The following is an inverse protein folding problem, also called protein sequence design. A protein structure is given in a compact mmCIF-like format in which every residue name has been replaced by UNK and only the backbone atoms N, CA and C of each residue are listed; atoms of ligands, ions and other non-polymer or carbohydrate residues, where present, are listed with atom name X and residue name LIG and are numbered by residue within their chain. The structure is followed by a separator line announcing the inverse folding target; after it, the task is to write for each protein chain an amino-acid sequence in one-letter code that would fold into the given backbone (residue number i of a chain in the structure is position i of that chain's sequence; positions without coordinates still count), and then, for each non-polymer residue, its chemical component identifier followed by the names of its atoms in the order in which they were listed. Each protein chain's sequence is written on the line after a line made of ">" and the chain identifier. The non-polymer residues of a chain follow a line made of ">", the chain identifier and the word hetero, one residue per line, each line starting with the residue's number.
data_IF_556357955677
#
_entry.id   IF_556357955677
#
_cell.length_a   1.000
_cell.length_b   1.000
_cell.length_c   1.000
_cell.angle_alpha   90.00
_cell.angle_beta   90.00
_cell.angle_gamma   90.00
#
_symmetry.space_group_name_H-M   'P 1'
#
loop_
_entity.id
_entity.type
_entity.pdbx_description
1 polymer ?
#
# COMPACT_ATOMS: atom_id res chain seq x y z
N UNK A 1 0.22 -34.52 19.70
CA UNK A 1 -1.08 -35.51 20.18
C UNK A 1 -1.77 -34.98 20.98
N UNK A 2 -2.66 -34.44 20.32
CA UNK A 2 -4.07 -34.00 21.68
C UNK A 2 -4.21 -35.41 22.63
N UNK A 3 -4.45 -35.52 23.98
CA UNK A 3 -5.11 -36.61 24.61
C UNK A 3 -6.63 -35.83 25.65
N UNK A 4 -7.98 -36.40 24.12
CA UNK A 4 -9.58 -35.92 24.93
C UNK A 4 -9.90 -37.39 25.85
N UNK A 5 -10.17 -36.71 26.65
CA UNK A 5 -10.74 -37.77 27.47
C UNK A 5 -12.12 -37.83 27.40
N UNK A 6 -12.62 -38.78 27.14
CA UNK A 6 -14.23 -39.05 27.15
C UNK A 6 -14.82 -40.10 27.74
N UNK A 7 -16.30 -39.91 28.14
CA UNK A 7 -16.81 -40.84 29.07
C UNK A 7 -18.01 -41.12 27.79
N UNK A 8 -18.14 -42.45 28.04
CA UNK A 8 -19.02 -42.94 27.04
C UNK A 8 -19.64 -44.45 28.21
N UNK A 9 -21.23 -44.17 28.28
CA UNK A 9 -21.78 -45.02 28.87
C UNK A 9 -20.98 -45.79 30.16
N UNK A 10 -20.65 -44.82 30.95
CA UNK A 10 -19.92 -44.85 32.31
C UNK A 10 -18.06 -45.39 32.03
N UNK A 11 -18.01 -45.57 31.24
CA UNK A 11 -16.42 -46.28 31.00
C UNK A 11 -15.82 -44.54 30.44
N UNK A 12 -14.55 -44.88 31.17
CA UNK A 12 -13.45 -43.64 30.60
C UNK A 12 -12.53 -43.67 29.50
N UNK A 13 -12.85 -43.36 28.35
CA UNK A 13 -12.22 -43.31 27.23
C UNK A 13 -10.75 -42.35 26.65
N UNK A 14 -9.37 -42.56 26.09
CA UNK A 14 -8.47 -41.21 26.16
C UNK A 14 -8.35 -41.63 24.59
N UNK A 15 -8.67 -40.40 23.96
CA UNK A 15 -8.38 -40.66 22.55
C UNK A 15 -7.36 -39.40 22.41
N UNK A 16 -6.14 -40.50 21.59
CA UNK A 16 -5.34 -39.43 21.21
C UNK A 16 -5.27 -39.09 19.59
N UNK A 17 -5.30 -37.84 19.70
CA UNK A 17 -5.69 -37.70 17.94
C UNK A 17 -4.54 -36.46 17.64
N UNK A 18 -4.14 -36.53 16.14
CA UNK A 18 -2.95 -35.50 15.76
C UNK A 18 -3.68 -34.13 15.65
N UNK A 19 -3.26 -33.11 16.41
CA UNK A 19 -3.84 -31.57 16.16
C UNK A 19 -4.22 -30.72 14.61
N UNK A 20 -3.54 -31.91 13.79
CA UNK A 20 -3.76 -31.33 12.12
C UNK A 20 -4.70 -32.32 12.09
N UNK A 21 -5.31 -33.52 12.44
CA UNK A 21 -6.01 -34.15 12.03
C UNK A 21 -7.58 -33.96 12.21
N UNK A 22 -7.61 -33.30 14.10
CA UNK A 22 -8.73 -32.44 14.38
C UNK A 22 -9.85 -31.44 13.75
N UNK A 23 -8.35 -30.73 12.69
CA UNK A 23 -8.49 -29.42 12.55
C UNK A 23 -9.49 -30.51 10.84
N UNK A 24 -9.42 -30.87 10.14
CA UNK A 24 -9.61 -31.27 9.15
C UNK A 24 -11.56 -32.38 9.34
N UNK A 25 -11.59 -32.81 10.37
CA UNK A 25 -12.61 -33.15 10.84
C UNK A 25 -12.29 -35.14 10.66
N UNK A 26 -12.04 -35.78 12.02
CA UNK A 26 -11.63 -36.90 12.08
C UNK A 26 -12.78 -37.69 12.59
N UNK A 27 -13.10 -38.98 12.04
CA UNK A 27 -13.96 -40.05 12.85
C UNK A 27 -13.14 -41.06 13.28
N UNK A 28 -13.08 -41.19 14.92
CA UNK A 28 -12.54 -42.26 15.68
C UNK A 28 -13.54 -42.89 16.01
N UNK A 29 -13.44 -44.31 16.17
CA UNK A 29 -13.90 -45.15 17.24
C UNK A 29 -13.79 -45.52 18.07
N UNK A 30 -14.61 -45.92 19.01
CA UNK A 30 -14.26 -45.20 20.31
C UNK A 30 -15.76 -46.43 21.00
N UNK A 31 -15.29 -47.26 21.49
CA UNK A 31 -16.57 -48.03 21.61
C UNK A 31 -17.45 -48.84 21.27
N UNK A 32 -17.64 -49.08 20.27
CA UNK A 32 -17.86 -49.16 18.92
C UNK A 32 -18.96 -48.01 18.45
N UNK A 33 -18.77 -47.30 18.65
CA UNK A 33 -19.29 -45.89 18.56
C UNK A 33 -18.67 -44.76 17.59
N UNK A 34 -18.58 -44.42 16.23
CA UNK A 34 -18.36 -43.39 15.26
C UNK A 34 -18.50 -42.24 15.73
N UNK A 35 -17.75 -41.35 16.41
CA UNK A 35 -17.59 -39.76 17.34
C UNK A 35 -16.64 -39.00 16.01
N UNK A 36 -17.04 -38.27 15.00
CA UNK A 36 -16.61 -37.14 14.22
C UNK A 36 -16.45 -36.23 15.45
N UNK A 37 -14.67 -35.84 15.18
CA UNK A 37 -14.17 -34.91 15.92
C UNK A 37 -13.82 -33.32 15.27
N UNK A 38 -14.38 -32.60 15.36
CA UNK A 38 -13.98 -31.61 14.63
C UNK A 38 -13.60 -30.36 15.50
N UNK A 39 -13.07 -29.08 15.71
CA UNK A 39 -12.35 -28.39 16.39
C UNK A 39 -13.54 -27.52 16.03
N UNK A 40 -14.58 -27.10 17.80
CA UNK A 40 -15.58 -25.97 17.14
C UNK A 40 -15.43 -24.64 17.06
N UNK A 41 -13.86 -24.48 17.11
CA UNK A 41 -13.30 -23.48 16.00
C UNK A 41 -13.84 -23.48 14.89
N UNK A 42 -15.20 -23.22 14.32
CA UNK A 42 -15.34 -22.43 13.29
C UNK A 42 -14.71 -21.43 13.37
N UNK A 43 -13.27 -21.55 12.83
CA UNK A 43 -13.23 -20.43 11.79
C UNK A 43 -13.34 -20.99 10.67
N UNK A 44 -14.95 -20.50 10.27
CA UNK A 44 -15.46 -20.42 8.83
C UNK A 44 -14.60 -19.80 8.81
N UNK A 45 -13.62 -19.07 6.84
CA UNK A 45 -13.10 -18.56 6.46
C UNK A 45 -13.63 -17.36 6.51
N UNK A 46 -13.70 -16.53 7.34
CA UNK A 46 -15.07 -15.30 7.66
C UNK A 46 -14.36 -14.48 6.77
N UNK A 47 -14.90 -14.81 5.33
CA UNK A 47 -14.63 -13.52 4.36
C UNK A 47 -14.19 -12.23 4.17
N UNK A 48 -15.33 -11.79 5.25
CA UNK A 48 -15.45 -10.25 6.01
C UNK A 48 -14.40 -9.94 7.02
N UNK A 49 -14.39 -10.74 8.08
CA UNK A 49 -12.60 -10.50 9.01
C UNK A 49 -11.81 -10.20 7.88
N UNK A 50 -11.74 -11.24 7.07
CA UNK A 50 -10.22 -10.96 6.33
C UNK A 50 -9.91 -10.16 5.64
N UNK A 51 -11.27 -9.38 4.89
CA UNK A 51 -11.44 -8.60 3.96
C UNK A 51 -11.09 -7.12 4.74
N UNK A 52 -11.48 -7.10 5.96
CA UNK A 52 -11.86 -5.88 6.89
C UNK A 52 -9.90 -5.75 6.96
N UNK A 53 -9.52 -6.82 7.35
CA UNK A 53 -8.02 -7.06 8.06
C UNK A 53 -7.15 -6.57 7.16
N UNK A 54 -7.29 -6.74 5.77
CA UNK A 54 -6.49 -6.71 4.50
C UNK A 54 -6.74 -4.65 4.21
N UNK A 55 -7.91 -4.49 4.14
CA UNK A 55 -8.49 -3.40 3.83
C UNK A 55 -7.60 -2.65 4.69
N UNK A 56 -7.69 -2.49 5.93
CA UNK A 56 -7.10 -1.84 7.11
C UNK A 56 -5.19 -1.63 7.24
N UNK A 57 -5.00 -2.82 6.87
CA UNK A 57 -3.31 -3.21 6.10
C UNK A 57 -3.20 -2.25 4.96
N UNK A 58 -3.89 -2.18 4.22
CA UNK A 58 -3.70 -1.11 2.84
C UNK A 58 -3.72 0.39 3.30
N UNK A 59 -4.67 0.37 4.51
CA UNK A 59 -5.23 1.83 5.00
C UNK A 59 -4.14 2.37 5.42
N UNK A 60 -3.58 1.79 6.70
CA UNK A 60 -2.21 2.30 7.22
C UNK A 60 -1.23 2.09 6.82
N UNK A 61 -0.78 1.48 5.59
CA UNK A 61 0.30 1.27 4.98
C UNK A 61 0.15 2.93 4.30
N UNK A 62 -1.08 3.07 3.35
CA UNK A 62 -1.29 4.41 2.73
C UNK A 62 -0.53 5.60 4.08
N UNK A 63 -1.53 5.66 4.79
CA UNK A 63 -1.24 6.74 5.98
C UNK A 63 -0.25 7.20 6.36
N UNK A 64 0.76 5.60 7.13
CA UNK A 64 1.64 5.37 7.21
C UNK A 64 3.48 6.19 6.32
N UNK A 65 2.84 6.33 4.91
CA UNK A 65 3.50 6.73 3.79
C UNK A 65 3.07 8.12 3.75
N UNK A 66 1.60 8.83 3.71
CA UNK A 66 1.35 10.30 3.38
C UNK A 66 2.22 10.72 4.91
N UNK A 67 1.91 10.30 6.03
CA UNK A 67 2.55 11.16 7.25
C UNK A 67 4.16 10.79 7.46
N UNK A 68 4.76 9.87 6.95
CA UNK A 68 6.18 9.93 6.47
C UNK A 68 6.98 11.36 5.80
N UNK A 69 5.95 11.39 4.15
CA UNK A 69 6.08 12.40 3.89
C UNK A 69 6.02 13.78 3.92
N UNK A 70 4.92 13.99 4.74
CA UNK A 70 4.62 15.23 5.33
C UNK A 70 5.68 15.37 6.53
N UNK A 71 6.23 14.68 7.03
CA UNK A 71 7.42 14.90 7.84
C UNK A 71 8.20 15.06 7.88
N UNK A 72 8.50 14.42 6.19
CA UNK A 72 10.16 14.11 5.81
C UNK A 72 10.94 13.58 5.84
N UNK A 73 10.19 12.49 6.66
CA UNK A 73 10.95 11.42 7.26
C UNK A 73 11.60 9.99 6.78
N UNK A 74 12.93 10.76 5.71
CA UNK A 74 13.51 10.03 5.33
C UNK A 74 13.53 8.31 5.69
N UNK A 75 13.76 8.20 6.79
CA UNK A 75 13.80 6.71 7.22
C UNK A 75 12.76 5.83 7.12
N UNK A 76 11.38 6.67 8.37
CA UNK A 76 10.54 5.84 7.71
C UNK A 76 9.91 5.80 6.43
N UNK A 77 9.95 6.56 5.69
CA UNK A 77 9.59 6.29 3.98
C UNK A 77 10.14 5.10 3.67
N UNK A 78 12.00 4.80 3.81
CA UNK A 78 12.61 3.84 3.36
C UNK A 78 11.48 2.54 3.58
N UNK A 79 11.49 2.20 5.15
CA UNK A 79 11.08 1.20 6.02
C UNK A 79 9.59 1.04 5.17
N UNK A 80 8.70 2.08 5.13
CA UNK A 80 7.66 2.02 4.69
C UNK A 80 7.51 1.42 3.36
N UNK A 81 8.49 1.58 2.18
CA UNK A 81 8.62 1.17 0.98
C UNK A 81 8.92 -0.26 0.74
N UNK A 82 9.78 -0.54 1.88
CA UNK A 82 9.97 -2.17 2.29
C UNK A 82 8.72 -2.93 2.32
N UNK A 83 7.81 -2.49 3.33
CA UNK A 83 6.62 -2.93 3.75
C UNK A 83 5.57 -2.92 2.34
N UNK A 84 5.60 -2.52 1.32
CA UNK A 84 5.00 -2.10 0.02
C UNK A 84 5.56 -2.74 -0.63
N UNK A 85 5.97 -3.56 -1.15
CA UNK A 85 6.87 -4.45 -1.84
C UNK A 85 6.03 -5.39 -1.87
N UNK A 86 5.70 -6.51 -1.00
CA UNK A 86 4.90 -7.74 -0.56
C UNK A 86 3.52 -7.35 -1.37
N UNK A 87 2.98 -6.01 -1.17
CA UNK A 87 1.84 -5.24 -1.34
C UNK A 87 1.52 -5.49 -3.06
N UNK A 88 2.61 -4.69 -3.32
CA UNK A 88 2.52 -4.61 -5.19
C UNK A 88 2.98 -6.13 -5.62
N UNK A 89 4.04 -7.08 -5.36
CA UNK A 89 3.87 -8.38 -5.62
C UNK A 89 2.46 -8.99 -5.11
N UNK A 90 2.06 -8.90 -4.93
CA UNK A 90 0.36 -9.60 -4.50
C UNK A 90 -0.54 -9.14 -5.71
N UNK A 91 -0.61 -8.15 -5.69
CA UNK A 91 -1.36 -7.58 -6.76
C UNK A 91 -0.53 -8.15 -8.25
N UNK A 92 0.69 -7.76 -8.33
CA UNK A 92 1.30 -8.53 -9.75
C UNK A 92 2.67 -8.73 -9.58
N UNK A 93 3.28 -9.67 -10.16
CA UNK A 93 4.99 -10.07 -9.97
C UNK A 93 5.33 -9.22 -10.79
N UNK A 94 4.55 -8.54 -11.63
CA UNK A 94 5.36 -7.96 -12.94
C UNK A 94 5.19 -6.55 -12.76
N UNK A 95 4.69 -6.02 -11.09
CA UNK A 95 4.12 -4.50 -10.93
C UNK A 95 5.57 -3.57 -11.43
N UNK A 96 5.36 -2.47 -11.80
CA UNK A 96 6.35 -1.97 -11.87
C UNK A 96 6.59 -0.72 -10.71
N UNK A 97 5.67 -0.68 -9.74
CA UNK A 97 6.08 0.03 -8.76
C UNK A 97 6.48 -0.98 -7.80
N UNK A 98 6.40 -2.41 -7.43
CA UNK A 98 7.76 -3.26 -6.97
C UNK A 98 8.86 -2.92 -7.42
N UNK A 99 9.04 -2.77 -8.92
CA UNK A 99 10.32 -2.38 -9.07
C UNK A 99 11.09 -1.16 -9.04
N UNK A 100 10.26 -0.18 -8.94
CA UNK A 100 10.47 0.77 -8.62
C UNK A 100 10.86 1.49 -6.81
N UNK A 101 9.85 0.05 -6.04
CA UNK A 101 10.40 0.48 -4.90
C UNK A 101 11.75 -0.50 -4.46
N UNK A 102 12.33 -1.51 -5.31
CA UNK A 102 13.33 -2.34 -4.96
C UNK A 102 14.22 -1.32 -5.87
N UNK A 103 14.07 -0.79 -7.08
CA UNK A 103 15.22 0.13 -7.13
C UNK A 103 15.71 1.29 -6.48
N UNK A 104 15.01 1.87 -5.76
CA UNK A 104 14.95 3.12 -4.95
C UNK A 104 15.70 2.50 -3.66
N UNK A 105 15.07 1.29 -2.89
CA UNK A 105 16.37 1.08 -2.07
C UNK A 105 16.78 0.52 -2.15
N UNK A 106 17.46 -0.47 -2.93
CA UNK A 106 18.99 -0.52 -3.60
C UNK A 106 19.72 0.51 -3.72
N UNK A 107 19.78 1.32 -4.18
CA UNK A 107 20.87 2.66 -4.47
C UNK A 107 20.70 3.37 -3.51
N UNK A 108 19.35 3.34 -2.37
CA UNK A 108 19.89 4.41 -1.62
C UNK A 108 20.88 3.69 -0.26
N UNK A 109 20.23 2.39 -0.11
CA UNK A 109 20.91 1.26 1.15
C UNK A 109 22.64 0.72 0.62
N UNK A 110 22.03 0.35 -0.64
CA UNK A 110 23.44 -0.84 -0.82
C UNK A 110 24.42 -0.26 -2.26
N UNK A 111 23.96 1.00 -3.15
CA UNK A 111 24.56 1.04 -4.09
C UNK A 111 25.42 2.56 -3.79
N UNK A 112 24.77 3.55 -3.75
CA UNK A 112 24.87 4.91 -3.40
C UNK A 112 25.88 5.20 -2.37
N UNK A 113 26.97 5.49 -2.32
CA UNK A 113 28.19 6.67 -1.27
C UNK A 113 26.78 6.90 0.23
N UNK A 114 27.32 6.92 1.19
CA UNK A 114 26.44 7.49 2.01
C UNK A 114 26.10 9.37 1.75
N UNK A 115 27.13 9.65 1.48
CA UNK A 115 26.60 11.38 0.88
C UNK A 115 25.47 11.23 0.01
N UNK A 116 25.87 10.49 -1.22
CA UNK A 116 24.64 10.61 -2.32
C UNK A 116 23.66 9.82 -1.79
N UNK A 117 23.29 8.94 -1.42
CA UNK A 117 22.37 8.40 -0.31
C UNK A 117 21.53 9.36 -0.20
N UNK A 118 22.03 9.95 1.20
CA UNK A 118 21.34 11.09 1.89
C UNK A 118 20.43 12.13 1.45
N UNK A 119 21.54 12.67 -0.14
CA UNK A 119 21.47 13.57 -0.85
C UNK A 119 19.58 12.95 -1.66
N UNK A 120 19.48 12.25 -2.23
CA UNK A 120 18.67 11.35 -3.14
C UNK A 120 17.38 10.88 -1.54
N UNK A 121 17.22 10.55 -0.71
CA UNK A 121 16.68 10.57 0.25
C UNK A 121 16.12 11.41 0.43
N UNK A 122 17.00 12.77 0.55
CA UNK A 122 16.47 14.12 1.15
C UNK A 122 15.68 15.33 -0.26
N UNK A 123 16.24 14.56 -1.40
CA UNK A 123 15.67 15.13 -2.93
C UNK A 123 14.08 14.33 -3.13
N UNK A 124 13.57 13.50 -2.22
CA UNK A 124 12.58 13.40 -2.22
C UNK A 124 11.14 13.58 -1.83
N UNK A 125 11.99 14.72 -1.16
CA UNK A 125 10.62 15.50 -0.61
C UNK A 125 11.05 17.27 -0.88
N UNK A 126 9.79 18.02 -0.81
CA UNK A 126 10.22 19.20 -1.38
C UNK A 126 9.53 20.16 -0.23
N UNK A 127 9.57 21.33 0.27
CA UNK A 127 9.00 21.75 0.95
C UNK A 127 8.75 23.13 0.86
N UNK A 128 8.08 23.38 -0.09
CA UNK A 128 7.45 25.16 -0.74
C UNK A 128 7.59 26.52 -0.09
N UNK A 129 6.76 25.69 0.70
CA UNK A 129 6.60 26.93 2.48
C UNK A 129 7.64 27.19 3.09
N UNK A 130 8.37 26.12 3.70
CA UNK A 130 9.44 26.21 4.54
C UNK A 130 8.38 25.70 5.90
N UNK A 131 7.69 25.46 5.90
CA UNK A 131 6.71 24.90 7.15
C UNK A 131 6.89 23.58 7.33
N UNK A 132 6.61 23.50 8.90
CA UNK A 132 6.61 21.62 9.45
C UNK A 132 5.52 21.40 8.89
N UNK A 133 5.68 20.08 9.29
CA UNK A 133 4.77 19.29 8.58
C UNK A 133 3.79 19.69 7.09
N UNK A 134 4.41 20.48 6.11
CA UNK A 134 4.13 20.89 4.93
C UNK A 134 5.17 20.37 3.88
N UNK A 135 5.72 19.33 4.14
CA UNK A 135 6.45 18.79 2.92
C UNK A 135 5.50 17.77 2.25
N UNK A 136 5.82 17.87 0.83
CA UNK A 136 5.47 17.54 0.25
C UNK A 136 6.43 16.17 -1.02
N UNK A 137 5.88 14.65 -1.72
CA UNK A 137 6.79 14.20 -2.66
C UNK A 137 6.86 15.37 -3.81
N UNK A 138 8.35 14.69 -4.21
CA UNK A 138 9.16 15.99 -5.43
C UNK A 138 8.60 15.57 -6.47
N UNK A 139 7.90 14.23 -6.74
CA UNK A 139 7.23 13.86 -7.73
C UNK A 139 6.26 14.48 -7.97
N UNK A 140 5.12 14.74 -6.87
CA UNK A 140 3.66 15.24 -7.27
C UNK A 140 4.11 16.49 -7.57
N UNK A 141 4.94 17.50 -6.70
CA UNK A 141 5.42 18.79 -7.06
C UNK A 141 5.35 19.47 -8.45
N UNK A 142 6.71 17.68 -9.17
CA UNK A 142 7.22 17.87 -10.72
C UNK A 142 5.66 18.05 -11.35
N UNK A 143 4.77 16.93 -11.15
CA UNK A 143 3.55 16.80 -11.58
C UNK A 143 2.80 17.76 -12.24
N UNK A 144 2.48 18.34 -10.76
CA UNK A 144 2.11 20.27 -10.77
C UNK A 144 2.41 20.91 -10.97
N UNK A 145 3.54 21.30 -11.01
CA UNK A 145 4.45 22.29 -12.19
C UNK A 145 4.10 21.72 -13.82
N UNK A 146 3.93 21.01 -13.95
CA UNK A 146 3.97 20.35 -15.24
C UNK A 146 2.75 20.55 -16.35
N UNK A 147 1.84 20.45 -14.97
CA UNK A 147 0.46 20.14 -15.25
C UNK A 147 -0.20 21.98 -15.35
N UNK A 148 0.65 22.84 -14.69
CA UNK A 148 0.05 24.37 -14.54
C UNK A 148 0.75 24.83 -15.74
N UNK A 149 2.12 24.30 -16.24
CA UNK A 149 3.01 25.08 -17.26
C UNK A 149 1.78 24.19 -18.29
N UNK A 150 1.37 23.35 -18.86
CA UNK A 150 1.03 22.78 -19.91
C UNK A 150 -0.41 23.73 -20.16
N UNK A 151 -0.95 24.11 -19.24
CA UNK A 151 -2.35 24.75 -19.04
C UNK A 151 -2.12 26.30 -19.31
N UNK A 152 -0.97 26.83 -19.37
CA UNK A 152 -0.37 28.05 -19.55
C UNK A 152 -0.16 28.48 -21.12
N UNK A 153 0.64 27.12 -21.24
CA UNK A 153 0.82 27.01 -23.28
C UNK A 153 -0.57 26.63 -23.65
N UNK A 154 -1.62 25.72 -23.43
CA UNK A 154 -2.59 26.25 -23.78
C UNK A 154 -3.60 27.28 -23.72
N UNK A 155 -3.74 28.05 -22.80
CA UNK A 155 -4.16 29.14 -22.76
C UNK A 155 -4.01 30.23 -24.36
N UNK A 156 -2.38 30.12 -24.45
CA UNK A 156 -1.97 30.87 -25.37
C UNK A 156 -2.68 30.67 -27.08
N UNK A 157 -3.10 29.89 -27.13
CA UNK A 157 -4.44 29.53 -28.51
C UNK A 157 -3.44 29.56 -29.54
N UNK A 158 -3.51 30.27 -30.76
CA UNK A 158 -3.05 30.41 -32.12
C UNK A 158 -1.45 30.90 -31.48
N UNK A 159 -1.46 31.75 -30.62
CA UNK A 159 -0.28 32.45 -30.55
C UNK A 159 1.22 31.46 -29.70
N UNK A 160 0.99 30.02 -30.09
CA UNK A 160 2.15 29.18 -29.74
C UNK A 160 3.35 29.31 -30.59
N UNK A 161 3.95 30.13 -30.45
CA UNK A 161 5.31 31.19 -30.82
C UNK A 161 6.70 30.57 -29.58
N UNK A 162 7.51 29.78 -29.93
CA UNK A 162 9.10 29.74 -29.32
C UNK A 162 8.99 31.28 -27.83
N UNK A 163 9.10 31.79 -28.08
CA UNK A 163 8.94 33.17 -27.98
C UNK A 163 7.97 33.29 -26.46
N UNK A 164 6.83 33.22 -27.18
CA UNK A 164 5.32 33.38 -26.25
C UNK A 164 5.47 32.01 -25.26
N UNK A 165 5.94 30.85 -25.62
CA UNK A 165 6.04 29.69 -24.81
C UNK A 165 7.24 29.92 -24.21
N UNK A 166 7.94 30.54 -24.30
CA UNK A 166 9.44 30.77 -23.24
C UNK A 166 8.97 32.01 -22.07
N UNK A 167 8.17 32.89 -22.95
CA UNK A 167 7.65 34.20 -21.80
C UNK A 167 7.02 33.51 -20.96
N UNK A 168 5.95 33.23 -20.87
CA UNK A 168 4.70 32.62 -20.32
C UNK A 168 5.30 31.48 -19.64
N UNK A 169 6.21 30.68 -19.98
CA UNK A 169 7.20 29.49 -18.78
C UNK A 169 7.67 30.26 -17.44
N UNK A 170 8.45 31.34 -17.91
CA UNK A 170 9.54 32.24 -17.34
C UNK A 170 8.13 32.84 -15.96
N UNK A 171 7.29 33.29 -16.86
CA UNK A 171 6.17 34.01 -16.12
C UNK A 171 5.41 33.27 -14.65
N UNK A 172 5.49 32.07 -15.12
CA UNK A 172 4.31 31.37 -14.60
C UNK A 172 4.50 31.14 -13.08
N UNK A 173 5.44 30.90 -12.27
CA UNK A 173 5.79 31.11 -11.11
C UNK A 173 5.30 32.20 -10.37
N UNK A 174 5.63 32.98 -10.70
CA UNK A 174 5.45 34.63 -10.62
C UNK A 174 3.90 35.07 -10.92
N UNK A 175 3.03 34.17 -11.75
CA UNK A 175 1.31 33.99 -11.93
C UNK A 175 1.00 33.69 -10.81
N UNK A 176 1.44 32.22 -10.54
CA UNK A 176 0.62 31.75 -9.80
C UNK A 176 0.90 32.01 -7.87
N UNK A 177 1.88 32.74 -7.75
CA UNK A 177 1.77 33.53 -6.25
C UNK A 177 0.80 34.47 -6.10
N UNK A 178 1.15 35.61 -7.50
CA UNK A 178 -0.39 36.40 -7.19
C UNK A 178 -1.36 36.14 -7.46
N UNK A 179 -1.71 34.67 -7.70
CA UNK A 179 -3.34 34.19 -7.92
C UNK A 179 -3.25 33.14 -6.02
N UNK A 180 -2.45 32.99 -5.77
CA UNK A 180 -2.56 32.28 -4.20
C UNK A 180 -2.68 33.72 -3.23
N UNK A 181 -1.96 34.65 -3.15
CA UNK A 181 -1.46 35.65 -2.68
C UNK A 181 -3.33 36.76 -2.77
N UNK A 182 -4.01 36.77 -4.17
CA UNK A 182 -5.05 37.25 -4.38
C UNK A 182 -6.35 36.37 -3.42
N UNK A 183 -5.96 35.00 -3.76
CA UNK A 183 -6.68 33.88 -2.80
C UNK A 183 -7.08 34.12 -1.36
N UNK A 184 -6.10 34.33 -0.66
CA UNK A 184 -5.38 34.88 0.53
C UNK A 184 -5.61 35.68 0.96
N UNK A 185 -5.50 36.75 0.18
CA UNK A 185 -6.62 38.56 0.33
C UNK A 185 -8.10 38.42 0.73
N UNK A 186 -8.55 37.25 -0.27
CA UNK A 186 -10.22 37.93 -0.74
C UNK A 186 -10.97 36.81 0.26
N UNK A 187 -9.75 36.02 1.16
CA UNK A 187 -10.24 34.72 2.17
C UNK A 187 -10.93 33.79 0.79
N UNK A 188 -11.32 33.56 -0.57
CA UNK A 188 -11.27 33.07 -1.38
C UNK A 188 -10.83 31.73 -1.12
N UNK A 189 -10.98 30.48 -0.01
CA UNK A 189 -10.52 29.17 0.00
C UNK A 189 -11.35 28.63 -0.66
N UNK A 190 -11.58 29.19 -1.86
CA UNK A 190 -12.36 28.01 -2.77
C UNK A 190 -11.78 26.04 -3.01
N UNK A 191 -12.15 25.68 -2.35
CA UNK A 191 -11.89 24.31 -1.77
C UNK A 191 -12.87 23.62 -2.76
N UNK A 192 -12.39 23.83 -4.62
CA UNK A 192 -12.72 22.83 -5.61
C UNK A 192 -12.57 21.43 -4.92
N UNK A 193 -13.53 20.94 -3.87
CA UNK A 193 -13.95 19.55 -3.91
C UNK A 193 -14.73 19.17 -4.28
N UNK A 194 -14.88 18.66 -5.73
CA UNK A 194 -16.32 18.10 -5.85
C UNK A 194 -17.50 17.52 -4.80
N UNK A 195 -17.00 17.56 -3.51
CA UNK A 195 -18.03 17.35 -2.82
C UNK A 195 -18.44 18.86 -1.93
N UNK A 196 -19.74 19.21 -1.99
CA UNK A 196 -19.81 20.61 -1.38
C UNK A 196 -20.24 20.51 0.06
N UNK A 197 -20.17 19.45 0.59
CA UNK A 197 -20.29 19.05 2.19
C UNK A 197 -19.74 17.95 2.62
N UNK A 198 -19.28 17.91 4.04
CA UNK A 198 -18.60 16.96 4.54
C UNK A 198 -19.83 16.79 5.64
N UNK A 199 -20.85 15.97 5.01
CA UNK A 199 -22.27 15.44 5.38
C UNK A 199 -21.98 13.97 6.41
N UNK A 200 -21.12 13.79 7.66
CA UNK A 200 -21.02 12.79 8.15
C UNK A 200 -22.44 11.46 7.75
N UNK A 201 -23.84 12.45 7.87
CA UNK A 201 -25.46 11.70 7.56
C UNK A 201 -25.06 10.96 5.91
N UNK A 202 -24.84 11.82 5.39
CA UNK A 202 -24.94 11.39 3.73
C UNK A 202 -23.71 10.33 3.53
N UNK A 203 -22.82 10.42 4.42
CA UNK A 203 -21.55 9.03 4.01
C UNK A 203 -22.47 7.99 4.42
N UNK A 204 -22.66 8.07 5.83
CA UNK A 204 -23.58 6.93 6.71
C UNK A 204 -24.50 6.30 5.58
N UNK A 205 -25.26 7.30 5.22
CA UNK A 205 -26.66 6.30 4.61
C UNK A 205 -26.04 5.80 3.48
N UNK A 206 -25.04 5.98 2.77
CA UNK A 206 -24.52 5.70 1.21
C UNK A 206 -24.03 4.19 1.80
N UNK A 207 -23.03 4.27 2.99
CA UNK A 207 -22.06 3.27 3.40
C UNK A 207 -23.30 2.53 3.80
N UNK A 208 -24.17 2.72 4.57
CA UNK A 208 -25.20 1.90 5.12
C UNK A 208 -26.43 1.04 3.80
N UNK A 209 -26.70 1.58 2.83
CA UNK A 209 -27.22 1.28 1.82
C UNK A 209 -26.39 0.11 1.16
N UNK A 210 -25.15 0.36 0.59
CA UNK A 210 -24.15 -0.38 -0.02
C UNK A 210 -24.03 -1.17 1.05
N UNK A 211 -23.55 -1.15 1.85
CA UNK A 211 -23.49 -2.29 3.10
C UNK A 211 -24.77 -3.49 3.21
N UNK A 212 -26.00 -3.08 3.12
CA UNK A 212 -27.34 -3.74 2.97
C UNK A 212 -27.38 -4.60 1.97
N UNK A 213 -27.00 -3.63 0.47
CA UNK A 213 -26.94 -4.15 -0.89
C UNK A 213 -25.85 -5.60 -0.64
N UNK A 214 -24.65 -5.38 0.18
CA UNK A 214 -23.69 -6.47 -0.26
C UNK A 214 -23.87 -7.91 0.96
N UNK A 215 -25.28 -7.61 1.54
CA UNK A 215 -25.44 -8.66 2.88
C UNK A 215 -24.08 -9.07 3.25
N UNK A 216 -23.18 -8.44 3.78
CA UNK A 216 -22.15 -8.94 4.40
C UNK A 216 -22.58 -9.98 5.62
N UNK A 217 -23.58 -9.86 6.72
CA UNK A 217 -23.89 -10.73 7.64
C UNK A 217 -24.39 -11.96 7.68
N UNK A 218 -24.75 -12.07 6.07
CA UNK A 218 -25.66 -13.11 5.80
C UNK A 218 -25.05 -14.51 5.59
N UNK A 219 -24.74 -15.09 6.83
CA UNK A 219 -24.03 -16.22 6.79
C UNK A 219 -24.10 -17.46 5.71
N UNK A 220 -25.48 -17.35 4.86
CA UNK A 220 -26.03 -18.73 4.03
C UNK A 220 -25.92 -18.31 2.68
N UNK A 221 -25.37 -17.41 2.18
CA UNK A 221 -24.61 -17.15 1.05
C UNK A 221 -23.35 -16.59 0.85
N UNK A 222 -22.86 -16.69 -0.53
CA UNK A 222 -21.51 -16.59 -0.88
C UNK A 222 -21.26 -14.92 -1.19
N UNK A 223 -20.35 -13.88 0.06
CA UNK A 223 -20.44 -12.69 -0.04
C UNK A 223 -19.93 -12.32 -1.37
N UNK A 224 -20.48 -11.15 -1.23
CA UNK A 224 -20.39 -10.63 -2.64
C UNK A 224 -19.08 -9.61 -2.53
N UNK A 225 -18.32 -9.62 -1.82
CA UNK A 225 -17.22 -8.77 -1.66
C UNK A 225 -16.10 -8.99 -2.86
N UNK A 226 -15.11 -8.49 -3.05
CA UNK A 226 -14.40 -8.36 -4.08
C UNK A 226 -13.44 -9.63 -4.26
N UNK A 227 -13.04 -10.11 -4.46
CA UNK A 227 -12.49 -11.35 -4.53
C UNK A 227 -10.46 -10.97 -4.19
N UNK A 228 -10.30 -9.54 -5.28
CA UNK A 228 -8.82 -8.97 -5.32
C UNK A 228 -8.63 -8.58 -3.33
N UNK A 229 -9.31 -8.76 -2.32
CA UNK A 229 -9.07 -8.73 -1.11
C UNK A 229 -9.53 -9.60 -0.04
N UNK A 230 -9.73 -10.57 -0.62
CA UNK A 230 -10.11 -12.26 -0.14
C UNK A 230 -8.90 -12.40 0.87
N UNK A 231 -7.86 -12.06 0.06
CA UNK A 231 -6.14 -12.86 -0.23
C UNK A 231 -5.50 -11.61 0.88
N UNK A 232 -4.73 -12.13 1.89
CA UNK A 232 -3.95 -11.14 2.59
C UNK A 232 -2.80 -10.96 1.84
N UNK A 233 -2.35 -9.60 1.47
CA UNK A 233 -1.08 -9.38 0.16
C UNK A 233 0.52 -9.95 1.41
N UNK A 234 0.49 -10.09 2.38
CA UNK A 234 1.51 -11.70 2.62
C UNK A 234 1.20 -13.06 2.55
N UNK A 235 0.11 -13.77 2.18
CA UNK A 235 -0.10 -14.51 1.49
C UNK A 235 0.41 -15.67 -0.05
N UNK A 236 1.29 -15.30 -0.09
CA UNK A 236 2.75 -16.01 -1.00
C UNK A 236 3.57 -16.78 -0.81
N UNK A 237 3.95 -17.55 -1.54
CA UNK A 237 5.05 -18.67 -1.14
C UNK A 237 6.49 -17.33 -1.33
N UNK A 238 7.17 -17.57 0.00
CA UNK A 238 8.31 -16.99 0.55
C UNK A 238 9.06 -17.41 -0.33
N UNK A 239 9.45 -18.59 -0.57
CA UNK A 239 10.47 -19.10 -1.43
C UNK A 239 10.24 -17.98 -2.69
N UNK A 240 9.50 -18.05 -3.69
CA UNK A 240 8.81 -18.12 -4.79
C UNK A 240 9.53 -16.37 -5.38
N UNK A 241 8.79 -15.53 -3.99
CA UNK A 241 8.79 -14.33 -4.03
C UNK A 241 10.12 -13.52 -3.96
N UNK A 242 10.72 -14.31 -2.60
CA UNK A 242 12.75 -14.41 -2.50
C UNK A 242 13.16 -14.49 -3.74
N UNK A 243 13.06 -15.68 -4.89
CA UNK A 243 13.50 -15.68 -6.19
C UNK A 243 13.56 -14.69 -7.32
N UNK A 244 11.61 -14.26 -7.12
CA UNK A 244 11.49 -13.13 -7.84
C UNK A 244 12.48 -11.86 -7.63
N UNK A 245 12.08 -11.38 -6.63
CA UNK A 245 12.70 -10.33 -5.74
C UNK A 245 14.68 -10.08 -6.22
N UNK A 246 14.85 -11.49 -5.89
CA UNK A 246 16.27 -11.49 -6.14
C UNK A 246 16.99 -11.29 -7.76
N UNK A 247 16.23 -12.09 -8.71
CA UNK A 247 15.86 -11.81 -9.97
C UNK A 247 15.92 -10.53 -10.47
N UNK A 248 14.84 -9.49 -9.77
CA UNK A 248 14.88 -7.78 -10.12
C UNK A 248 16.17 -7.05 -9.49
N UNK A 249 16.67 -7.67 -8.22
CA UNK A 249 17.99 -7.21 -7.99
C UNK A 249 19.11 -7.11 -8.69
N UNK A 250 19.04 -8.68 -9.27
CA UNK A 250 20.52 -9.14 -10.49
C UNK A 250 20.30 -7.70 -11.44
N UNK A 251 18.77 -8.18 -11.87
CA UNK A 251 19.07 -7.25 -13.22
C UNK A 251 19.26 -5.60 -13.24
N UNK A 252 18.53 -5.50 -11.90
CA UNK A 252 19.07 -3.44 -11.61
C UNK A 252 20.22 -3.43 -11.56
N UNK A 253 21.19 -4.31 -10.86
CA UNK A 253 22.79 -4.56 -10.78
C UNK A 253 23.70 -4.32 -11.71
N UNK A 254 22.97 -4.71 -12.73
CA UNK A 254 24.07 -5.32 -14.22
C UNK A 254 23.78 -3.74 -15.26
N UNK A 255 23.61 -2.80 -14.31
CA UNK A 255 24.02 -1.40 -15.06
C UNK A 255 24.79 -0.58 -14.11
N UNK A 256 25.06 -1.19 -13.07
CA UNK A 256 26.21 -0.74 -11.98
C UNK A 256 27.42 -0.77 -12.44
N UNK A 257 28.73 0.17 -12.80
CA UNK A 257 29.85 0.14 -12.74
C UNK A 257 30.51 -0.92 -11.33
N UNK A 258 30.85 -2.06 -11.42
CA UNK A 258 31.50 -2.40 -10.04
C UNK A 258 32.77 -1.78 -9.99
N UNK A 259 33.35 -1.32 -8.84
CA UNK A 259 34.40 -1.02 -8.49
C UNK A 259 35.29 -2.46 -8.95
N UNK A 260 35.90 -2.87 -9.98
CA UNK A 260 36.75 -3.42 -9.50
C UNK A 260 37.95 -3.28 -8.30
N UNK A 261 38.10 -4.22 -7.31
CA UNK A 261 38.80 -4.18 -5.97
C UNK A 261 40.42 -3.99 -6.75
N UNK A 262 40.92 -2.84 -7.05
CA UNK A 262 42.52 -3.03 -7.21
C UNK A 262 43.15 -3.43 -5.60
N UNK A 263 43.04 -4.54 -5.56
CA UNK A 263 43.61 -5.48 -4.45
C UNK A 263 44.01 -6.83 -5.07
N UNK A 264 44.67 -6.16 -6.44
CA UNK A 264 46.49 -7.18 -6.74
C UNK A 264 47.23 -6.23 -7.13
N UNK A 265 48.28 -5.90 -5.57
CA UNK A 265 49.91 -5.69 -5.37
C UNK A 265 49.92 -6.52 -4.44
#
# INVERSE_FOLDING_TARGET
>A
MLKIPLIINNARYTVAVSTTDIRKGVTVQVGGVALNLKSSHEDGDNTLKTYAVNFLQWYFSVIQMKDAIREGDMRRVNITLKHMVPFFYSHSVLSKYMVECIDYILKTEHTLSPYMSLKVRAATFVNPKGRKGKNKAADMQKENEVKYLKNLIRSLGANKTEKSIVGITKAGPVMLEIAENFDEMTGSKTVKTTHKLKSKEIDIEVLTNKLVGLRLWDQDKPSMLPDSLSKSPFAFDRKVFKTTVMSKIQRLLMDVPTVENDNDE
#
